data_IF_005920285307
#
_entry.id   IF_005920285307
#
_cell.length_a   1.000
_cell.length_b   1.000
_cell.length_c   1.000
_cell.angle_alpha   90.00
_cell.angle_beta   90.00
_cell.angle_gamma   90.00
#
_symmetry.space_group_name_H-M   'P 1'
#
loop_
_entity.id
_entity.type
_entity.pdbx_description
1 polymer ?
#
# COMPACT_ATOMS: atom_id res chain seq x y z
N UNK A 1 7.09 -15.01 -19.19
CA UNK A 1 7.66 -14.65 -18.21
C UNK A 1 6.15 -13.16 -17.43
N UNK A 2 6.34 -13.98 -16.44
CA UNK A 2 4.95 -13.15 -15.32
C UNK A 2 5.45 -12.11 -15.33
N UNK A 3 4.48 -10.71 -15.69
CA UNK A 3 5.63 -9.23 -14.75
C UNK A 3 4.65 -9.54 -13.55
N UNK A 4 5.53 -9.65 -12.81
CA UNK A 4 5.21 -9.94 -10.97
C UNK A 4 4.92 -8.03 -11.25
N UNK A 5 3.11 -7.84 -10.14
CA UNK A 5 2.73 -6.58 -9.83
C UNK A 5 3.79 -6.12 -8.97
N UNK A 6 4.64 -4.33 -9.68
CA UNK A 6 5.65 -3.78 -8.85
C UNK A 6 4.66 -3.01 -8.03
N UNK A 7 3.44 -3.20 -7.81
CA UNK A 7 2.53 -2.32 -6.50
C UNK A 7 1.64 -3.18 -6.76
N UNK A 8 0.73 -2.86 -5.32
CA UNK A 8 0.17 -4.23 -4.64
C UNK A 8 -1.43 -3.61 -4.50
N UNK A 9 -1.90 -2.24 -5.02
CA UNK A 9 -3.07 -1.83 -5.73
C UNK A 9 -3.13 -1.81 -6.86
N UNK A 10 -3.80 -3.15 -7.54
CA UNK A 10 -3.90 -3.56 -9.05
C UNK A 10 -5.63 -3.66 -9.62
N UNK A 11 -5.37 -3.97 -10.76
CA UNK A 11 -7.28 -3.78 -11.20
C UNK A 11 -7.62 -4.76 -10.32
N UNK A 12 -7.64 -5.96 -9.36
CA UNK A 12 -7.83 -6.50 -8.51
C UNK A 12 -9.01 -5.80 -7.71
N UNK A 13 -8.02 -4.55 -7.72
CA UNK A 13 -9.15 -3.84 -6.84
C UNK A 13 -10.28 -2.72 -7.20
N UNK A 14 -10.33 -2.79 -8.43
CA UNK A 14 -11.47 -2.04 -9.34
C UNK A 14 -12.68 -2.02 -8.62
N UNK A 15 -13.40 -1.69 -8.64
CA UNK A 15 -15.52 -1.27 -8.29
C UNK A 15 -14.93 -1.56 -6.50
N UNK A 16 -13.59 -1.67 -6.26
CA UNK A 16 -13.81 -1.33 -4.37
C UNK A 16 -13.86 -0.55 -3.81
N UNK A 17 -14.45 0.05 -2.85
CA UNK A 17 -14.53 1.20 -1.76
C UNK A 17 -12.95 0.90 -1.29
N UNK A 18 -12.41 2.22 -1.53
CA UNK A 18 -10.68 2.57 -1.12
C UNK A 18 -10.84 3.93 -0.30
N UNK A 19 -10.08 3.77 0.79
CA UNK A 19 -9.46 4.69 1.72
C UNK A 19 -8.20 5.42 1.50
N UNK A 20 -7.59 6.35 0.92
CA UNK A 20 -6.54 7.32 0.57
C UNK A 20 -6.23 7.94 1.49
N UNK A 21 -5.23 7.35 2.02
CA UNK A 21 -4.64 9.23 2.89
C UNK A 21 -3.09 9.48 1.98
N UNK A 22 -3.50 11.03 1.85
CA UNK A 22 -2.25 11.59 0.83
C UNK A 22 -1.15 11.52 1.57
N UNK A 23 0.01 12.19 1.49
CA UNK A 23 1.34 12.72 2.23
C UNK A 23 1.22 14.20 2.91
N UNK A 24 -0.08 14.81 2.30
CA UNK A 24 -0.14 15.98 2.81
C UNK A 24 -1.30 15.91 3.85
N UNK A 25 -1.73 14.70 4.13
CA UNK A 25 -2.66 13.85 5.00
C UNK A 25 -4.16 14.06 4.81
N UNK A 26 -4.59 14.60 3.76
CA UNK A 26 -6.01 14.65 3.24
C UNK A 26 -6.26 13.06 2.86
N UNK A 27 -7.68 12.97 3.19
CA UNK A 27 -8.01 11.42 3.02
C UNK A 27 -9.26 11.46 1.76
N UNK A 28 -9.13 10.67 1.10
CA UNK A 28 -9.89 10.57 -0.44
C UNK A 28 -10.60 9.12 0.03
N UNK A 29 -11.34 9.22 0.39
CA UNK A 29 -12.96 8.06 -0.20
C UNK A 29 -13.50 8.06 -1.11
N UNK A 30 -13.54 6.71 -1.81
CA UNK A 30 -14.18 6.49 -3.15
C UNK A 30 -13.83 5.07 -3.60
N UNK A 31 -14.48 4.81 -4.83
CA UNK A 31 -14.60 3.98 -5.63
C UNK A 31 -13.33 3.52 -6.12
N UNK A 32 -12.34 2.57 -6.15
CA UNK A 32 -11.53 2.45 -7.41
C UNK A 32 -12.23 2.56 -8.80
N UNK A 33 -11.75 3.04 -9.65
CA UNK A 33 -12.43 3.27 -11.39
C UNK A 33 -11.48 2.47 -12.36
N UNK A 34 -10.17 2.58 -11.83
CA UNK A 34 -9.36 2.53 -12.88
C UNK A 34 -7.38 2.63 -11.76
N UNK A 35 -6.79 1.27 -12.47
CA UNK A 35 -5.51 1.47 -12.16
C UNK A 35 -4.30 1.93 -13.23
N UNK A 36 -3.12 2.49 -12.76
CA UNK A 36 -2.12 2.28 -13.81
C UNK A 36 -1.05 2.40 -12.90
N UNK A 37 0.68 2.55 -13.36
CA UNK A 37 1.70 2.18 -13.04
C UNK A 37 1.82 3.59 -12.14
N UNK A 38 1.70 4.40 -12.34
CA UNK A 38 1.13 5.73 -12.18
C UNK A 38 0.18 6.68 -11.20
N UNK A 39 -0.83 5.93 -11.06
CA UNK A 39 -2.05 7.13 -11.30
C UNK A 39 -2.99 5.80 -10.64
N UNK A 40 -3.75 6.31 -9.93
CA UNK A 40 -5.02 6.03 -9.45
C UNK A 40 -6.80 6.65 -9.96
N UNK A 41 -7.50 6.02 -10.70
CA UNK A 41 -8.66 6.69 -10.98
C UNK A 41 -9.79 6.55 -9.90
N UNK A 42 -10.21 7.63 -9.34
CA UNK A 42 -11.07 7.01 -8.01
C UNK A 42 -11.96 8.00 -8.34
N UNK A 43 -13.27 7.29 -8.38
CA UNK A 43 -14.80 7.98 -8.47
C UNK A 43 -15.30 8.11 -7.13
N UNK A 44 -16.30 9.11 -6.66
CA UNK A 44 -17.19 9.82 -6.01
C UNK A 44 -18.29 9.70 -6.69
N UNK A 45 -19.24 10.53 -5.60
CA UNK A 45 -20.35 10.66 -6.13
C UNK A 45 -21.31 11.34 -7.67
N UNK A 46 -19.69 12.97 -7.12
CA UNK A 46 -20.45 14.26 -7.95
C UNK A 46 -18.87 14.38 -9.11
N UNK A 47 -17.96 13.53 -8.13
CA UNK A 47 -16.60 13.97 -9.47
C UNK A 47 -15.81 12.33 -9.46
N UNK A 48 -14.77 13.08 -10.37
CA UNK A 48 -13.57 11.96 -10.44
C UNK A 48 -12.63 12.48 -10.12
N UNK A 49 -11.62 11.53 -9.35
CA UNK A 49 -10.26 12.44 -9.06
C UNK A 49 -9.34 11.12 -9.35
N UNK A 50 -7.80 11.92 -9.96
CA UNK A 50 -6.57 10.85 -10.59
C UNK A 50 -5.52 11.28 -9.86
N UNK A 51 -5.27 10.23 -8.74
CA UNK A 51 -4.50 10.23 -7.70
C UNK A 51 -3.28 9.77 -7.73
N UNK A 52 -2.08 10.84 -7.88
CA UNK A 52 -0.59 10.28 -8.44
C UNK A 52 -0.30 9.16 -7.26
N UNK A 53 0.30 8.09 -7.39
CA UNK A 53 1.22 7.19 -6.11
C UNK A 53 1.97 7.72 -5.56
N UNK A 54 2.76 8.82 -6.15
CA UNK A 54 4.21 9.48 -5.36
C UNK A 54 3.24 10.29 -4.15
N UNK A 55 2.07 10.53 -4.70
CA UNK A 55 0.92 11.41 -3.20
C UNK A 55 0.41 10.66 -1.94
N UNK A 56 0.36 9.76 -2.49
CA UNK A 56 -0.36 8.22 -1.82
C UNK A 56 1.02 7.89 -0.67
N UNK A 57 0.40 8.16 0.88
CA UNK A 57 0.92 7.87 1.77
C UNK A 57 0.68 6.31 2.16
N UNK A 58 -0.89 6.17 2.54
CA UNK A 58 -1.40 4.94 2.38
C UNK A 58 -2.79 4.66 1.85
N UNK A 59 -2.53 3.25 1.48
CA UNK A 59 -4.59 2.99 1.24
C UNK A 59 -5.06 2.07 1.59
N UNK A 60 -6.03 2.06 2.75
CA UNK A 60 -6.67 1.18 3.63
C UNK A 60 -7.53 0.13 2.96
N UNK A 61 -7.19 -1.52 2.65
CA UNK A 61 -7.96 -1.97 1.69
C UNK A 61 -8.37 -3.43 3.46
N UNK A 62 -9.41 -4.22 2.73
CA UNK A 62 -9.35 -5.57 3.44
C UNK A 62 -8.33 -6.88 3.43
N UNK A 63 -7.97 -7.35 4.25
CA UNK A 63 -6.77 -7.73 4.31
C UNK A 63 -6.03 -9.21 3.30
N UNK A 64 -7.64 -9.63 3.04
CA UNK A 64 -7.07 -10.83 2.03
C UNK A 64 -7.52 -9.81 0.41
N UNK A 65 -7.68 -8.57 0.48
CA UNK A 65 -8.01 -8.40 -0.77
C UNK A 65 -5.52 -7.93 -1.45
N UNK A 66 -4.94 -7.62 -0.44
CA UNK A 66 -3.78 -7.64 -0.76
C UNK A 66 -3.03 -8.60 -0.52
N UNK A 67 -3.12 -9.43 1.12
CA UNK A 67 -2.36 -10.78 0.96
C UNK A 67 -1.97 -11.67 -0.23
N UNK A 68 -0.75 -12.23 -0.59
CA UNK A 68 -0.39 -12.86 -1.62
C UNK A 68 -0.42 -12.44 -3.37
N UNK A 69 -0.90 -10.96 -3.22
CA UNK A 69 -0.56 -10.07 -4.68
C UNK A 69 0.79 -10.21 -4.90
N UNK A 70 1.92 -10.14 -3.55
CA UNK A 70 3.31 -10.25 -4.20
C UNK A 70 4.04 -11.12 -3.08
N UNK A 71 4.22 -12.01 -3.67
CA UNK A 71 5.48 -13.16 -2.81
C UNK A 71 6.57 -13.03 -3.03
N UNK A 72 7.57 -13.10 -4.42
CA UNK A 72 8.92 -13.13 -4.30
C UNK A 72 9.34 -11.82 -5.45
N UNK A 73 9.00 -10.54 -4.84
CA UNK A 73 9.57 -9.40 -5.73
C UNK A 73 10.96 -9.19 -4.32
N UNK A 74 11.92 -8.98 -5.73
CA UNK A 74 13.16 -8.13 -5.07
C UNK A 74 13.68 -8.53 -4.81
N UNK A 75 14.10 -9.89 -3.81
CA UNK A 75 14.87 -10.27 -3.15
C UNK A 75 16.75 -9.92 -3.43
N UNK A 76 17.05 -9.68 -4.62
CA UNK A 76 18.34 -9.18 -4.46
C UNK A 76 18.60 -7.55 -4.77
N UNK A 77 18.05 -6.97 -4.02
CA UNK A 77 17.84 -5.62 -4.72
C UNK A 77 17.61 -4.84 -3.15
N UNK A 78 16.77 -5.31 -1.79
CA UNK A 78 16.09 -4.66 -0.97
C UNK A 78 16.67 -5.46 0.34
N UNK A 79 16.52 -4.70 1.34
CA UNK A 79 17.14 -5.56 2.68
C UNK A 79 15.34 -5.92 3.38
N UNK A 80 14.26 -5.33 3.22
CA UNK A 80 13.03 -5.27 3.37
C UNK A 80 12.76 -6.45 2.00
N UNK A 81 12.32 -7.36 1.87
CA UNK A 81 12.17 -8.79 1.04
C UNK A 81 10.72 -9.42 1.72
N UNK A 82 9.94 -10.47 1.05
CA UNK A 82 8.88 -11.27 1.47
C UNK A 82 9.46 -11.76 2.21
N UNK A 83 10.68 -12.15 2.71
CA UNK A 83 11.37 -12.97 3.95
C UNK A 83 10.83 -12.86 5.41
N UNK A 84 10.57 -11.05 5.56
CA UNK A 84 10.11 -10.39 6.79
C UNK A 84 8.77 -11.04 6.82
N UNK A 85 7.82 -11.36 5.76
CA UNK A 85 6.79 -11.07 5.97
C UNK A 85 5.95 -11.93 7.10
N UNK A 86 5.12 -11.92 8.42
CA UNK A 86 4.65 -12.51 9.31
C UNK A 86 5.20 -11.37 10.84
N UNK A 87 6.47 -10.55 10.15
CA UNK A 87 6.59 -9.95 11.67
C UNK A 87 5.53 -8.95 11.95
N UNK A 88 6.01 -8.32 13.45
CA UNK A 88 5.15 -7.43 13.74
C UNK A 88 6.41 -6.26 13.11
N UNK A 89 5.63 -5.09 13.02
CA UNK A 89 6.53 -3.98 12.60
C UNK A 89 5.55 -2.74 13.02
N UNK A 90 6.46 -1.29 12.83
CA UNK A 90 6.15 0.08 12.98
C UNK A 90 7.22 0.73 11.77
N UNK A 91 5.65 1.41 11.06
CA UNK A 91 6.24 1.88 10.25
C UNK A 91 5.94 3.25 10.52
N UNK A 92 7.68 4.28 10.60
CA UNK A 92 7.42 5.60 10.83
C UNK A 92 7.15 6.41 8.81
N UNK A 93 6.47 6.88 8.97
CA UNK A 93 6.32 7.90 7.46
C UNK A 93 7.31 9.12 7.80
N UNK A 94 7.39 9.84 6.78
CA UNK A 94 7.66 11.15 6.71
C UNK A 94 6.92 11.88 7.22
N UNK A 95 6.89 13.05 8.08
CA UNK A 95 6.46 14.07 8.83
C UNK A 95 5.80 13.41 10.11
N UNK A 96 6.34 12.00 10.77
CA UNK A 96 5.88 11.44 12.16
C UNK A 96 4.78 10.72 12.32
N UNK A 97 3.81 10.45 11.30
CA UNK A 97 2.71 9.49 11.62
C UNK A 97 3.46 8.17 11.52
N UNK A 98 2.44 7.32 12.49
CA UNK A 98 3.10 6.03 12.45
C UNK A 98 2.03 4.84 12.30
N UNK A 99 2.17 4.06 11.89
CA UNK A 99 1.76 2.51 11.10
C UNK A 99 2.30 1.28 12.11
N UNK A 100 1.62 0.98 13.08
CA UNK A 100 1.95 -0.33 13.89
C UNK A 100 0.98 -1.65 12.93
N UNK A 101 1.63 -3.00 13.14
CA UNK A 101 0.88 -4.03 12.88
C UNK A 101 1.73 -5.21 12.43
N UNK A 102 0.86 -6.24 11.56
CA UNK A 102 1.48 -7.01 11.32
C UNK A 102 1.84 -6.80 9.91
N UNK A 103 3.41 -7.05 9.08
CA UNK A 103 3.81 -7.53 7.36
C UNK A 103 3.29 -8.42 6.89
N UNK A 104 2.40 -7.62 6.19
CA UNK A 104 2.05 -9.12 5.04
C UNK A 104 3.02 -9.34 3.98
N UNK A 105 2.86 -8.11 3.20
CA UNK A 105 3.77 -8.17 1.72
C UNK A 105 4.33 -7.00 1.82
N UNK A 106 5.66 -7.30 0.41
CA UNK A 106 6.52 -5.91 -0.06
C UNK A 106 6.32 -6.35 -0.90
N UNK A 107 6.48 -5.00 -1.36
CA UNK A 107 6.70 -4.45 -3.25
C UNK A 107 8.00 -3.89 -2.85
N UNK A 108 8.04 -3.85 -4.72
CA UNK A 108 9.23 -3.09 -4.94
C UNK A 108 9.02 -1.15 -3.87
N UNK A 109 7.65 -0.88 -4.07
CA UNK A 109 7.38 0.25 -4.52
C UNK A 109 6.56 0.69 -2.97
N UNK A 110 5.73 -0.72 -2.31
CA UNK A 110 4.92 -0.59 -1.10
C UNK A 110 5.33 -1.51 -0.19
N UNK A 111 4.92 -1.39 0.94
CA UNK A 111 4.52 -2.50 1.45
C UNK A 111 3.04 -2.33 1.99
N UNK A 112 2.70 -3.53 2.51
CA UNK A 112 0.96 -3.94 3.15
C UNK A 112 1.52 -4.14 4.95
N UNK A 113 0.56 -3.79 5.88
CA UNK A 113 0.93 -3.61 7.31
C UNK A 113 -0.80 -4.11 6.97
N UNK A 114 -0.74 -5.09 8.50
CA UNK A 114 -2.23 -5.50 8.35
C UNK A 114 -2.46 -5.08 10.07
N UNK A 115 -3.43 -4.13 10.59
CA UNK A 115 -3.80 -3.58 11.45
C UNK A 115 -5.32 -2.98 11.65
N UNK A 116 -6.03 -3.39 12.92
CA UNK A 116 -6.94 -2.99 13.03
C UNK A 116 -8.39 -3.81 12.50
N UNK A 117 -7.76 -4.92 11.57
CA UNK A 117 -8.61 -5.58 10.94
C UNK A 117 -8.56 -5.23 9.43
N UNK A 118 -7.81 -4.36 8.90
CA UNK A 118 -7.58 -4.15 7.66
C UNK A 118 -6.15 -4.18 7.31
N UNK A 119 -5.89 -3.93 5.52
CA UNK A 119 -4.41 -4.11 5.51
C UNK A 119 -4.57 -2.36 4.95
N UNK A 120 -3.22 -1.80 5.13
CA UNK A 120 -2.43 -0.55 5.00
C UNK A 120 -1.23 -1.01 3.99
N UNK A 121 -1.67 -0.70 2.61
CA UNK A 121 -0.88 -0.51 1.54
C UNK A 121 0.01 1.05 1.41
N UNK A 122 1.08 0.93 1.98
CA UNK A 122 1.91 2.10 2.20
C UNK A 122 2.82 2.36 1.14
N UNK A 123 3.57 3.31 0.94
CA UNK A 123 4.34 4.09 -0.13
C UNK A 123 5.61 4.06 0.14
N UNK A 124 6.55 3.17 0.16
CA UNK A 124 8.04 3.20 0.32
C UNK A 124 8.23 4.70 0.21
N UNK A 125 8.42 5.39 -0.99
CA UNK A 125 8.89 6.84 -0.99
C UNK A 125 8.06 8.05 0.40
N UNK A 126 6.98 7.26 1.34
CA UNK A 126 6.51 8.05 2.74
C UNK A 126 7.22 7.57 3.38
N UNK A 127 7.87 6.58 3.53
CA UNK A 127 8.26 5.98 4.81
C UNK A 127 9.69 6.23 5.19
N UNK A 128 10.08 7.05 6.30
CA UNK A 128 10.94 7.21 7.03
C UNK A 128 11.68 6.02 7.17
N UNK A 129 11.60 4.98 7.76
CA UNK A 129 12.07 3.70 8.62
C UNK A 129 11.06 2.66 8.59
N UNK A 130 11.39 1.52 8.78
CA UNK A 130 10.36 0.05 9.47
C UNK A 130 11.08 -0.23 10.58
N UNK A 131 10.70 -0.21 11.60
CA UNK A 131 11.18 -1.11 12.76
C UNK A 131 10.78 -2.49 13.12
N UNK A 132 11.25 -3.71 12.69
CA UNK A 132 10.87 -5.25 12.79
C UNK A 132 11.13 -4.86 14.93
N UNK A 133 9.59 -5.60 14.88
CA UNK A 133 9.61 -5.99 16.60
C UNK A 133 9.59 -7.41 16.42
N UNK A 134 10.37 -8.35 17.05
CA UNK A 134 10.39 -9.38 17.45
C UNK A 134 10.36 -10.12 18.56
#
# INVERSE_FOLDING_TARGET
MVRMPQTMITEKLVGRSIYIELVDGEIVEGILDHVSNYELGVRRRDEALIIFRHAIRSVRVRENEVAGIVKDCCEDQHILDGSYAGYDVTVRFIGGKELSGKLLSVSRYEVAVASGGYAYVANKGSISYIKLIG
#
